data_IF_212668454102
#
_entry.id   IF_212668454102
#
_cell.length_a   1.000
_cell.length_b   1.000
_cell.length_c   1.000
_cell.angle_alpha   90.00
_cell.angle_beta   90.00
_cell.angle_gamma   90.00
#
_symmetry.space_group_name_H-M   'P 1'
#
loop_
_entity.id
_entity.type
_entity.pdbx_description
1 polymer ?
#
# COMPACT_ATOMS: atom_id res chain seq x y z
N UNK A 1 -0.32 -56.67 -7.73
CA UNK A 1 -1.04 -56.02 -8.97
C UNK A 1 -1.77 -55.01 -8.27
N UNK A 2 -3.30 -55.47 -8.15
CA UNK A 2 -4.11 -54.30 -7.16
C UNK A 2 -4.00 -53.53 -5.79
N UNK A 3 -3.45 -54.02 -5.25
CA UNK A 3 -2.56 -53.26 -4.07
C UNK A 3 -2.03 -51.84 -4.42
N UNK A 4 -1.27 -51.93 -5.01
CA UNK A 4 -0.46 -50.87 -5.71
C UNK A 4 -1.42 -49.99 -6.73
N UNK A 5 -2.64 -50.50 -6.96
CA UNK A 5 -3.37 -49.56 -7.62
C UNK A 5 -4.05 -48.63 -6.74
N UNK A 6 -4.28 -49.54 -5.38
CA UNK A 6 -5.21 -48.81 -4.70
C UNK A 6 -4.56 -48.17 -4.01
N UNK A 7 -3.26 -47.87 -4.09
CA UNK A 7 -2.66 -47.34 -3.06
C UNK A 7 -2.06 -45.82 -3.66
N UNK A 8 -1.64 -45.92 -5.00
CA UNK A 8 -1.80 -44.99 -6.13
C UNK A 8 -2.77 -44.09 -6.28
N UNK A 9 -4.15 -44.37 -6.30
CA UNK A 9 -5.16 -44.38 -6.02
C UNK A 9 -5.67 -43.36 -4.83
N UNK A 10 -4.99 -43.81 -3.35
CA UNK A 10 -5.33 -43.26 -2.23
C UNK A 10 -4.22 -41.83 -2.62
N UNK A 11 -3.14 -42.03 -2.61
CA UNK A 11 -2.22 -40.78 -2.40
C UNK A 11 -2.66 -39.91 -3.71
N UNK A 12 -3.27 -40.21 -4.82
CA UNK A 12 -3.97 -39.42 -5.87
C UNK A 12 -4.85 -38.12 -4.79
N UNK A 13 -5.62 -38.86 -4.50
CA UNK A 13 -6.65 -38.07 -3.74
C UNK A 13 -6.19 -37.63 -2.18
N UNK A 14 -5.62 -38.11 -1.56
CA UNK A 14 -4.30 -37.24 -0.67
C UNK A 14 -4.19 -36.09 -1.06
N UNK A 15 -2.97 -35.90 -2.15
CA UNK A 15 -2.33 -34.95 -2.70
C UNK A 15 -3.55 -33.88 -3.66
N UNK A 16 -4.51 -34.70 -4.46
CA UNK A 16 -5.58 -33.69 -5.00
C UNK A 16 -6.08 -33.37 -3.65
N UNK A 17 -6.56 -33.42 -2.54
CA UNK A 17 -6.79 -32.61 -1.32
C UNK A 17 -6.15 -32.50 -0.45
N UNK A 18 -4.92 -32.04 -0.80
CA UNK A 18 -3.72 -31.40 -0.59
C UNK A 18 -3.38 -30.08 -1.18
N UNK A 19 -3.80 -29.94 -2.08
CA UNK A 19 -3.53 -29.07 -3.34
C UNK A 19 -5.03 -28.28 -3.29
N UNK A 20 -6.48 -29.05 -3.18
CA UNK A 20 -7.35 -27.93 -3.31
C UNK A 20 -7.37 -27.00 -1.88
N UNK A 21 -6.77 -27.87 -0.82
CA UNK A 21 -6.93 -27.38 0.81
C UNK A 21 -5.82 -25.58 0.80
N UNK A 22 -4.73 -25.93 0.08
CA UNK A 22 -4.13 -24.84 -0.28
C UNK A 22 -4.58 -23.84 -1.18
N UNK A 23 -5.04 -24.21 -2.00
CA UNK A 23 -5.63 -23.05 -3.06
C UNK A 23 -6.78 -22.44 -1.99
N UNK A 24 -7.61 -23.16 -1.52
CA UNK A 24 -8.44 -22.47 -0.51
C UNK A 24 -7.67 -21.54 0.51
N UNK A 25 -7.04 -21.57 1.42
CA UNK A 25 -6.13 -20.95 2.31
C UNK A 25 -5.68 -19.97 1.79
N UNK A 26 -4.73 -19.83 0.68
CA UNK A 26 -4.07 -18.65 -0.41
C UNK A 26 -5.20 -17.85 -0.76
N UNK A 27 -6.40 -18.46 -1.55
CA UNK A 27 -7.57 -17.58 -1.77
C UNK A 27 -8.05 -17.07 -0.83
N UNK A 28 -8.30 -17.21 0.81
CA UNK A 28 -8.56 -16.67 1.82
C UNK A 28 -8.14 -15.84 2.39
N UNK A 29 -6.84 -15.68 2.67
CA UNK A 29 -5.50 -15.15 2.93
C UNK A 29 -5.41 -13.48 1.81
N UNK A 30 -5.37 -13.78 0.11
CA UNK A 30 -5.58 -12.72 -0.69
C UNK A 30 -6.91 -11.98 -0.16
N UNK A 31 -7.90 -12.47 -0.17
CA UNK A 31 -9.54 -11.83 0.17
C UNK A 31 -9.12 -11.19 1.43
N UNK A 32 -8.82 -11.55 2.67
CA UNK A 32 -8.55 -11.04 3.49
C UNK A 32 -7.45 -9.62 3.54
N UNK A 33 -6.64 -10.13 3.04
CA UNK A 33 -5.40 -8.64 2.50
C UNK A 33 -6.34 -7.63 1.58
N UNK A 34 -6.65 -8.10 0.40
CA UNK A 34 -7.28 -6.92 -0.66
C UNK A 34 -8.86 -5.96 0.83
N UNK A 35 -9.43 -6.64 1.25
CA UNK A 35 -10.22 -6.63 1.82
C UNK A 35 -9.87 -5.30 2.89
N UNK A 36 -8.46 -5.49 3.54
CA UNK A 36 -7.89 -4.83 4.45
C UNK A 36 -7.18 -3.34 4.00
N UNK A 37 -6.91 -3.54 2.94
CA UNK A 37 -5.93 -2.38 1.31
C UNK A 37 -7.21 -2.29 1.18
N UNK A 38 -8.23 -2.30 1.03
CA UNK A 38 -9.26 -1.68 0.54
C UNK A 38 -9.61 -0.11 1.59
N UNK A 39 -9.81 -0.66 2.67
CA UNK A 39 -9.80 0.08 4.22
C UNK A 39 -9.09 1.34 4.45
N UNK A 40 -8.14 0.96 3.51
CA UNK A 40 -6.37 1.65 4.06
C UNK A 40 -6.03 3.05 2.96
N UNK A 41 -7.34 2.62 1.54
CA UNK A 41 -7.17 3.70 0.77
C UNK A 41 -8.86 3.86 1.01
N UNK A 42 -9.09 5.24 1.20
CA UNK A 42 -10.40 6.20 2.02
C UNK A 42 -10.32 7.31 0.60
N UNK A 43 -11.15 6.87 0.20
CA UNK A 43 -12.03 7.72 -1.16
C UNK A 43 -11.29 9.73 -1.31
N UNK A 44 -10.67 10.04 0.20
CA UNK A 44 -10.29 11.58 -0.28
C UNK A 44 -9.12 11.26 0.57
N UNK A 45 -8.38 10.23 0.46
CA UNK A 45 -7.11 10.25 0.62
C UNK A 45 -6.12 10.57 -1.03
N UNK A 46 -4.88 11.68 -0.29
CA UNK A 46 -4.17 11.95 -1.71
C UNK A 46 -3.42 11.13 -2.11
N UNK A 47 -3.41 10.68 -3.19
CA UNK A 47 -3.01 9.65 -4.28
C UNK A 47 -1.91 10.54 -5.39
N UNK A 48 -0.81 9.93 -5.46
CA UNK A 48 0.02 10.26 -6.45
C UNK A 48 0.31 8.63 -7.42
N UNK A 49 0.55 8.95 -8.78
CA UNK A 49 0.82 7.93 -9.51
C UNK A 49 -0.45 7.22 -10.47
N UNK A 50 -0.44 6.42 -11.09
CA UNK A 50 -1.67 5.51 -11.60
C UNK A 50 -2.79 5.51 -10.82
N UNK A 51 -3.76 5.59 -10.92
CA UNK A 51 -4.79 4.74 -10.39
C UNK A 51 -5.28 3.34 -10.73
N UNK A 52 -4.54 3.02 -11.94
CA UNK A 52 -4.34 1.77 -12.18
C UNK A 52 -3.19 0.54 -11.87
N UNK A 53 -2.16 1.74 -11.27
CA UNK A 53 -0.92 0.72 -10.70
C UNK A 53 -1.34 -0.37 -9.85
N UNK A 54 -0.60 -1.47 -10.26
CA UNK A 54 -0.57 -2.74 -8.89
C UNK A 54 -0.48 -2.99 -8.07
N UNK A 55 0.69 -1.68 -7.57
CA UNK A 55 0.97 -2.04 -6.06
C UNK A 55 0.80 -0.34 -4.97
N UNK A 56 0.29 -0.19 -4.46
CA UNK A 56 -0.51 0.71 -3.18
C UNK A 56 0.11 0.48 -2.09
N UNK A 57 1.41 1.94 -2.51
CA UNK A 57 2.02 2.11 -0.79
C UNK A 57 0.91 2.66 0.07
N UNK A 58 0.51 2.42 1.25
CA UNK A 58 -0.30 3.64 1.68
C UNK A 58 0.94 3.89 2.85
N UNK A 59 1.04 5.22 2.86
CA UNK A 59 1.82 6.10 3.84
C UNK A 59 1.17 6.27 5.22
N UNK A 60 1.27 6.24 6.24
CA UNK A 60 0.89 6.89 7.82
C UNK A 60 1.86 7.81 7.82
N UNK A 61 1.50 9.45 7.25
CA UNK A 61 2.36 10.42 7.28
C UNK A 61 1.68 11.34 7.96
N UNK A 62 3.03 12.01 9.06
CA UNK A 62 2.89 12.96 9.64
C UNK A 62 3.87 14.03 9.29
N UNK A 63 3.40 15.27 8.84
CA UNK A 63 4.21 16.54 8.61
C UNK A 63 5.23 17.01 9.07
N UNK A 64 4.83 17.22 10.06
CA UNK A 64 5.99 17.34 11.80
C UNK A 64 7.15 16.63 11.91
N UNK A 65 6.86 15.42 11.67
CA UNK A 65 7.73 13.77 11.58
C UNK A 65 8.88 13.95 11.35
N UNK A 66 10.18 14.13 11.58
CA UNK A 66 11.46 14.26 10.67
C UNK A 66 11.53 12.43 10.22
N UNK A 67 11.28 11.77 10.52
CA UNK A 67 11.86 10.40 10.03
C UNK A 67 10.04 10.49 8.81
N UNK A 68 8.96 10.43 9.09
CA UNK A 68 8.23 10.91 7.67
C UNK A 68 8.69 11.57 6.97
N UNK A 69 9.22 13.15 7.10
CA UNK A 69 10.08 13.35 6.19
C UNK A 69 11.50 12.79 5.30
N UNK A 70 11.92 12.47 6.25
CA UNK A 70 13.17 11.53 5.56
C UNK A 70 12.69 10.11 4.41
N UNK A 71 11.90 10.07 5.13
CA UNK A 71 11.34 8.83 4.29
C UNK A 71 10.57 9.01 2.85
N UNK A 72 9.71 9.97 2.80
CA UNK A 72 9.39 10.35 1.42
C UNK A 72 9.87 10.35 0.46
N UNK A 73 11.08 11.46 0.56
CA UNK A 73 12.08 11.02 -1.10
C UNK A 73 12.64 10.02 -1.53
N UNK A 74 12.48 9.10 -0.31
CA UNK A 74 12.97 7.12 -0.80
C UNK A 74 11.56 6.87 -1.33
N UNK A 75 10.43 7.00 -1.18
CA UNK A 75 9.40 6.35 -1.46
C UNK A 75 9.28 6.96 -2.80
N UNK A 76 9.50 8.25 -3.33
CA UNK A 76 9.46 8.96 -4.20
C UNK A 76 10.58 8.22 -5.28
N UNK A 77 11.77 8.04 -4.77
CA UNK A 77 12.50 7.58 -5.95
C UNK A 77 12.07 5.90 -6.19
N UNK A 78 11.87 5.53 -5.43
CA UNK A 78 10.87 4.10 -5.87
C UNK A 78 9.73 4.14 -6.71
N UNK A 79 9.46 5.01 -6.43
CA UNK A 79 8.38 5.73 -7.75
C UNK A 79 8.65 6.04 -9.23
N UNK A 80 9.95 6.90 -8.79
CA UNK A 80 10.29 7.13 -9.99
C UNK A 80 11.04 5.81 -10.90
N UNK A 81 11.54 4.84 -10.16
CA UNK A 81 11.63 3.67 -10.88
C UNK A 81 10.67 2.50 -11.31
N UNK A 82 9.68 2.86 -11.03
CA UNK A 82 8.35 1.90 -11.16
C UNK A 82 7.53 2.93 -11.37
N UNK A 83 7.28 3.84 -12.82
CA UNK A 83 6.72 4.57 -12.78
C UNK A 83 4.79 3.89 -13.12
N UNK A 84 4.95 2.95 -13.55
CA UNK A 84 3.48 2.96 -13.81
C UNK A 84 3.07 1.45 -12.49
N UNK A 85 3.58 0.93 -12.12
CA UNK A 85 3.28 -0.08 -11.60
C UNK A 85 3.19 0.55 -9.88
N UNK A 86 3.85 1.50 -9.61
CA UNK A 86 3.16 1.97 -8.00
C UNK A 86 2.74 3.39 -7.95
N UNK A 87 1.84 3.23 -6.87
CA UNK A 87 0.97 4.81 -6.14
C UNK A 87 1.49 4.80 -4.67
N UNK A 88 1.33 5.99 -4.46
CA UNK A 88 0.80 6.52 -3.11
C UNK A 88 -0.03 6.91 -2.54
N UNK A 89 -0.56 6.13 -1.57
CA UNK A 89 -1.57 7.31 -0.82
C UNK A 89 -1.16 7.17 0.23
N UNK A 90 -1.39 9.01 0.79
CA UNK A 90 -1.52 9.26 2.06
C UNK A 90 -2.02 9.49 2.84
N UNK A 91 -2.27 8.71 3.80
CA UNK A 91 -2.76 9.06 5.09
C UNK A 91 -2.80 9.72 6.04
N UNK A 92 -2.84 10.49 6.86
CA UNK A 92 -2.51 11.42 7.76
C UNK A 92 -2.85 11.18 9.05
N UNK A 93 -1.74 11.46 9.95
CA UNK A 93 -1.27 10.80 11.41
C UNK A 93 -0.59 12.02 12.18
N UNK A 94 -1.47 12.93 12.60
CA UNK A 94 -1.18 14.21 13.07
C UNK A 94 -0.79 14.22 14.84
N UNK A 95 0.36 13.80 14.84
CA UNK A 95 0.86 12.78 16.19
C UNK A 95 1.07 13.64 17.09
N UNK A 96 2.18 15.03 16.07
CA UNK A 96 3.32 16.00 16.72
C UNK A 96 2.56 17.54 16.60
N UNK A 97 2.82 18.27 17.30
CA UNK A 97 2.16 19.36 17.90
C UNK A 97 2.62 20.11 16.22
N UNK A 98 1.13 21.14 15.67
CA UNK A 98 1.63 21.32 14.99
C UNK A 98 1.07 21.11 13.57
N UNK A 99 1.14 19.34 13.81
CA UNK A 99 0.70 18.85 12.45
C UNK A 99 -0.49 19.01 11.79
N UNK A 100 -1.96 19.50 12.45
CA UNK A 100 -3.39 19.25 12.43
C UNK A 100 -3.70 20.65 11.89
N UNK A 101 -2.77 21.70 11.94
CA UNK A 101 -2.49 22.78 11.08
C UNK A 101 -1.61 22.69 9.34
N UNK A 102 -0.60 22.13 9.52
CA UNK A 102 -0.34 21.76 8.24
C UNK A 102 -1.49 20.48 7.55
N UNK A 103 -1.56 20.10 7.94
CA UNK A 103 -2.48 19.22 7.77
C UNK A 103 -4.01 20.02 6.76
N UNK A 104 -4.22 20.56 7.53
CA UNK A 104 -5.57 21.76 7.30
C UNK A 104 -5.05 22.34 5.87
N UNK A 105 -3.95 22.67 6.15
CA UNK A 105 -3.27 24.20 4.98
C UNK A 105 -2.95 22.86 3.83
N UNK A 106 -2.85 21.51 3.66
CA UNK A 106 -2.63 20.59 2.92
C UNK A 106 -4.20 20.37 1.98
N UNK A 107 -4.80 19.97 2.79
CA UNK A 107 -6.27 19.59 2.53
C UNK A 107 -7.21 21.14 1.84
N UNK A 108 -7.07 22.37 2.11
CA UNK A 108 -7.23 23.31 1.30
C UNK A 108 -6.80 23.68 0.11
N UNK A 109 -5.66 23.15 -0.21
CA UNK A 109 -4.80 22.91 -1.25
C UNK A 109 -5.03 22.31 -2.34
N UNK A 110 -5.94 21.44 -2.05
CA UNK A 110 -6.47 20.33 -3.18
C UNK A 110 -7.45 21.08 -3.72
N UNK A 111 -7.98 22.25 -3.26
CA UNK A 111 -9.00 22.60 -4.23
C UNK A 111 -8.73 23.83 -5.35
N UNK A 112 -6.86 24.19 -4.98
CA UNK A 112 -6.48 24.43 -5.86
C UNK A 112 -5.35 23.26 -6.91
N UNK A 113 -5.28 22.08 -6.90
CA UNK A 113 -4.71 21.15 -7.40
C UNK A 113 -3.24 21.48 -6.94
N UNK A 114 -2.90 22.28 -6.07
CA UNK A 114 -1.84 22.76 -5.40
C UNK A 114 -0.93 21.72 -4.18
N UNK A 115 -1.87 20.69 -4.20
CA UNK A 115 -1.77 19.36 -2.98
C UNK A 115 0.08 19.14 -2.72
N UNK A 116 0.13 18.30 -3.60
CA UNK A 116 1.64 17.49 -4.17
C UNK A 116 2.97 18.74 -4.15
N UNK A 117 2.69 19.88 -4.61
CA UNK A 117 3.45 21.11 -5.13
C UNK A 117 3.59 21.30 -3.66
N UNK A 118 2.79 21.92 -2.69
CA UNK A 118 2.45 22.24 -1.67
C UNK A 118 3.33 21.48 -0.53
N UNK A 119 2.94 20.43 -0.22
CA UNK A 119 3.73 19.26 0.48
C UNK A 119 5.07 19.08 0.31
N UNK A 120 5.46 18.93 -0.69
CA UNK A 120 6.98 19.36 -1.38
C UNK A 120 7.97 20.64 -0.98
N UNK A 121 7.10 21.41 -1.08
CA UNK A 121 7.58 22.95 -0.89
C UNK A 121 7.73 22.57 1.45
N UNK A 122 7.06 22.21 1.94
CA UNK A 122 6.86 22.11 3.49
C UNK A 122 7.96 21.08 3.61
N UNK A 123 8.37 19.94 3.06
CA UNK A 123 8.98 19.10 3.07
C UNK A 123 10.52 19.49 2.86
N UNK A 124 11.36 20.19 3.71
CA UNK A 124 12.90 20.41 3.71
C UNK A 124 13.39 19.20 2.97
N UNK A 125 14.28 19.57 1.75
CA UNK A 125 15.08 18.78 0.88
C UNK A 125 16.00 18.41 2.15
N UNK A 126 16.41 16.20 2.21
CA UNK A 126 16.98 15.69 2.89
C UNK A 126 18.28 16.70 2.77
N UNK A 127 19.42 16.95 3.76
CA UNK A 127 20.83 17.22 3.62
C UNK A 127 21.88 16.30 2.98
N UNK A 128 22.07 16.39 2.13
CA UNK A 128 23.21 14.96 1.24
C UNK A 128 23.97 14.40 2.55
#
# INVERSE_FOLDING_TARGET
MTVIIVLGVVLAFFAFGMYSYQKRVQNSQEQKVNQQAERMVRMHSPVLGPQSAPVTIVEFFDPACETCRAFYPIVKDLMKQYPNDVRLVLRYAPFHQGSDKVVKLLEASKRQDKYWPLLEAILPPVPE
#
